data_IF_166165827307
#
_entry.id   IF_166165827307
#
_cell.length_a   1.000
_cell.length_b   1.000
_cell.length_c   1.000
_cell.angle_alpha   90.00
_cell.angle_beta   90.00
_cell.angle_gamma   90.00
#
_symmetry.space_group_name_H-M   'P 1'
#
loop_
_entity.id
_entity.type
_entity.pdbx_description
1 polymer ?
#
# COMPACT_ATOMS: atom_id res chain seq x y z
N UNK A 1 -3.96 -3.71 2.38
CA UNK A 1 -3.89 -1.98 2.27
C UNK A 1 -2.57 -1.06 1.54
N UNK A 2 -2.65 -0.39 0.96
CA UNK A 2 -1.79 1.04 0.80
C UNK A 2 -2.02 1.96 1.84
N UNK A 3 -1.15 1.94 3.08
CA UNK A 3 -1.38 3.18 4.07
C UNK A 3 -0.62 4.22 4.39
N UNK A 4 -1.29 5.59 4.26
CA UNK A 4 -0.19 6.44 4.21
C UNK A 4 -0.69 7.44 5.86
N UNK A 5 0.25 7.62 6.50
CA UNK A 5 -0.22 8.23 7.72
C UNK A 5 -1.24 9.57 7.88
N UNK A 6 -1.64 10.24 9.08
CA UNK A 6 -2.16 11.61 8.99
C UNK A 6 -1.37 12.05 9.94
N UNK A 7 -0.77 13.17 9.70
CA UNK A 7 0.03 13.89 10.87
C UNK A 7 -0.57 14.39 12.46
N UNK A 8 -1.61 14.73 11.37
CA UNK A 8 -2.56 15.38 13.19
C UNK A 8 -2.83 14.42 14.19
N UNK A 9 -3.20 13.30 13.32
CA UNK A 9 -3.84 12.06 14.30
C UNK A 9 -2.81 10.71 14.26
N UNK A 10 -3.17 9.43 14.69
CA UNK A 10 -2.91 8.34 15.10
C UNK A 10 -3.52 7.35 13.67
N UNK A 11 -4.09 7.92 13.13
CA UNK A 11 -5.04 7.29 12.18
C UNK A 11 -3.83 7.34 10.59
N UNK A 12 -4.72 6.44 9.58
CA UNK A 12 -4.17 5.85 8.55
C UNK A 12 -5.19 6.08 7.33
N UNK A 13 -4.51 7.10 6.32
CA UNK A 13 -5.49 6.78 5.06
C UNK A 13 -4.88 5.67 4.45
N UNK A 14 -6.01 4.48 3.88
CA UNK A 14 -5.90 3.51 2.95
C UNK A 14 -6.33 3.64 1.86
N UNK A 15 -5.05 2.85 0.62
CA UNK A 15 -5.96 2.80 -0.65
C UNK A 15 -5.78 1.62 -0.32
N UNK A 16 -6.99 0.81 -0.77
CA UNK A 16 -7.36 -0.70 -1.84
C UNK A 16 -6.87 -0.85 -2.56
N UNK A 17 -5.21 -0.54 -2.63
CA UNK A 17 -4.51 -1.39 -3.98
C UNK A 17 -3.93 -2.89 -3.90
N UNK A 18 -3.98 -3.11 -5.28
CA UNK A 18 -3.66 -4.58 -5.81
C UNK A 18 -1.77 -4.57 -6.01
N UNK A 19 -1.68 -5.35 -5.74
CA UNK A 19 0.17 -5.38 -5.83
C UNK A 19 -0.30 -7.26 -7.24
N UNK A 20 0.94 -6.66 -8.21
CA UNK A 20 1.28 -7.98 -9.07
C UNK A 20 2.23 -8.73 -8.20
N UNK A 21 2.28 -10.29 -8.58
CA UNK A 21 3.02 -10.77 -7.64
C UNK A 21 3.63 -11.90 -8.83
N UNK A 22 4.85 -12.40 -8.55
CA UNK A 22 5.33 -13.54 -9.18
C UNK A 22 4.84 -15.21 -8.78
N UNK A 23 4.20 -15.87 -9.37
CA UNK A 23 3.60 -17.43 -9.48
C UNK A 23 4.03 -18.10 -7.73
N UNK A 24 5.53 -18.08 -7.33
CA UNK A 24 5.35 -18.95 -5.93
C UNK A 24 4.63 -17.72 -4.94
N UNK A 25 4.77 -16.72 -4.72
CA UNK A 25 4.38 -15.40 -3.85
C UNK A 25 2.53 -15.97 -3.58
N UNK A 26 2.14 -15.64 -5.13
CA UNK A 26 0.55 -16.11 -5.16
C UNK A 26 0.49 -17.47 -4.73
N UNK A 27 1.25 -18.34 -4.99
CA UNK A 27 0.55 -20.28 -4.18
C UNK A 27 0.68 -19.96 -2.78
N UNK A 28 1.57 -19.25 -2.07
CA UNK A 28 2.10 -19.22 -0.76
C UNK A 28 1.13 -18.18 -0.12
N UNK A 29 0.93 -16.93 -0.85
CA UNK A 29 -0.39 -16.45 -0.32
C UNK A 29 -1.93 -16.93 -0.02
N UNK A 30 -1.95 -18.78 -1.10
CA UNK A 30 -3.25 -19.16 -0.87
C UNK A 30 -3.16 -20.19 0.14
N UNK A 31 -2.38 -20.59 0.55
CA UNK A 31 -1.66 -21.54 1.40
C UNK A 31 -2.12 -21.15 3.00
N UNK A 32 -1.73 -19.98 3.13
CA UNK A 32 -1.92 -18.93 4.49
C UNK A 32 -2.71 -17.80 4.80
N UNK A 33 -4.02 -18.52 3.52
CA UNK A 33 -4.99 -16.92 3.63
C UNK A 33 -5.71 -17.39 4.60
N UNK A 34 -6.02 -18.17 5.37
CA UNK A 34 -6.90 -18.25 6.56
C UNK A 34 -6.02 -18.37 7.68
N UNK A 35 -4.56 -18.55 7.89
CA UNK A 35 -3.60 -18.64 8.76
C UNK A 35 -3.30 -17.10 9.43
N UNK A 36 -2.76 -17.01 10.31
CA UNK A 36 -1.69 -16.02 10.83
C UNK A 36 -0.39 -16.09 10.44
N UNK A 37 -0.44 -15.56 8.99
CA UNK A 37 0.99 -15.32 8.47
C UNK A 37 1.70 -13.90 9.19
N UNK A 38 1.49 -13.13 10.12
CA UNK A 38 2.15 -12.14 10.50
C UNK A 38 3.51 -12.73 10.55
N UNK A 39 4.89 -13.34 10.63
CA UNK A 39 5.66 -13.88 11.15
C UNK A 39 6.45 -14.11 9.66
N UNK A 40 5.12 -14.49 8.24
CA UNK A 40 6.00 -14.97 6.91
C UNK A 40 6.84 -13.93 6.61
N UNK A 41 7.78 -14.10 5.58
CA UNK A 41 8.87 -13.13 4.92
C UNK A 41 7.79 -12.18 4.06
N UNK A 42 8.70 -11.82 4.11
CA UNK A 42 7.97 -10.62 3.23
C UNK A 42 8.29 -10.38 1.79
N UNK A 43 7.36 -10.23 1.07
CA UNK A 43 7.64 -10.67 -0.66
C UNK A 43 7.45 -9.06 -1.82
N UNK A 44 8.45 -9.25 -2.74
CA UNK A 44 8.28 -8.74 -3.42
C UNK A 44 7.03 -8.47 -4.29
N UNK A 45 6.65 -7.06 -4.83
CA UNK A 45 5.46 -7.22 -5.90
C UNK A 45 5.43 -5.65 -6.50
N UNK A 46 4.80 -5.56 -7.70
CA UNK A 46 4.34 -4.44 -7.94
C UNK A 46 2.85 -3.93 -8.26
N UNK A 47 2.93 -2.38 -7.91
CA UNK A 47 1.58 -2.07 -8.08
C UNK A 47 0.98 -2.11 -8.98
N UNK A 48 -0.37 -2.28 -8.60
CA UNK A 48 -1.13 -2.49 -10.27
C UNK A 48 -2.47 -1.63 -10.19
N UNK A 49 -1.92 -0.56 -9.67
CA UNK A 49 -3.46 0.73 -9.78
C UNK A 49 -2.49 2.18 -9.74
N UNK A 50 -2.97 2.86 -10.96
CA UNK A 50 -2.85 4.07 -10.92
C UNK A 50 -3.61 4.97 -10.23
N UNK A 51 -3.06 5.53 -8.96
CA UNK A 51 -3.51 6.35 -8.13
C UNK A 51 -3.65 7.41 -8.50
N UNK A 52 -4.95 8.18 -8.77
CA UNK A 52 -4.90 9.66 -9.19
C UNK A 52 -4.16 10.63 -8.73
N UNK A 53 -3.90 11.30 -7.31
CA UNK A 53 -3.27 12.09 -6.80
C UNK A 53 -1.32 11.50 -7.12
N UNK A 54 -0.94 10.05 -7.57
CA UNK A 54 0.00 10.11 -7.42
C UNK A 54 0.30 9.47 -8.87
N UNK A 55 0.96 10.31 -10.16
CA UNK A 55 1.03 9.84 -11.27
C UNK A 55 2.52 9.02 -11.14
N UNK A 56 2.48 8.50 -12.00
CA UNK A 56 3.08 7.31 -12.38
C UNK A 56 3.79 5.80 -10.96
N UNK A 57 2.50 6.08 -10.17
CA UNK A 57 2.21 4.76 -9.28
C UNK A 57 2.21 3.03 -9.46
N UNK A 58 1.30 3.43 -10.93
CA UNK A 58 0.91 2.23 -11.36
C UNK A 58 2.60 1.65 -11.86
N UNK A 59 2.94 0.00 -11.43
CA UNK A 59 4.15 -0.44 -12.11
C UNK A 59 4.88 0.08 -11.35
N UNK A 60 4.72 1.08 -9.61
CA UNK A 60 5.95 1.14 -9.02
C UNK A 60 6.27 0.10 -7.79
N UNK A 61 7.25 -1.12 -7.51
CA UNK A 61 8.11 -1.85 -6.62
C UNK A 61 7.58 -1.58 -5.60
N UNK A 62 6.67 -2.56 -4.95
CA UNK A 62 6.28 -2.75 -3.77
C UNK A 62 7.27 -3.81 -2.65
N UNK A 63 6.75 -3.97 -1.71
CA UNK A 63 6.82 -4.74 -0.29
C UNK A 63 6.14 -5.16 0.09
N UNK A 64 5.53 -6.43 0.17
CA UNK A 64 4.03 -7.19 0.81
C UNK A 64 4.65 -8.04 2.11
N UNK A 65 3.73 -7.61 3.59
CA UNK A 65 3.47 -7.66 4.53
C UNK A 65 2.41 -8.72 4.57
N UNK A 66 2.35 -10.12 4.62
CA UNK A 66 1.78 -10.52 5.24
C UNK A 66 1.11 -10.39 6.66
N UNK A 67 -0.12 -10.79 6.85
CA UNK A 67 -1.05 -10.51 8.31
C UNK A 67 -1.88 -11.23 8.63
N UNK A 68 -2.36 -10.84 10.03
CA UNK A 68 -3.60 -12.13 10.41
C UNK A 68 -4.68 -12.47 9.29
N UNK A 69 -5.15 -13.46 9.54
CA UNK A 69 -6.35 -13.87 8.30
C UNK A 69 -7.90 -12.59 8.80
N UNK A 70 -8.27 -11.84 9.19
CA UNK A 70 -9.33 -10.83 9.58
C UNK A 70 -8.40 -9.66 8.66
N UNK A 71 -7.20 -9.42 8.02
CA UNK A 71 -6.82 -8.32 7.43
C UNK A 71 -5.90 -8.30 6.11
N UNK A 72 -6.24 -7.63 5.02
CA UNK A 72 -5.14 -8.37 3.54
C UNK A 72 -4.09 -7.88 4.11
N UNK A 73 -2.89 -8.51 3.45
CA UNK A 73 -1.75 -7.85 3.13
C UNK A 73 -1.31 -6.50 3.01
N UNK A 74 -0.69 -5.58 3.96
CA UNK A 74 0.21 -4.68 3.64
C UNK A 74 1.05 -4.26 2.96
N UNK A 75 0.58 -2.87 1.82
CA UNK A 75 1.57 -2.83 0.79
C UNK A 75 2.38 -1.27 1.27
N UNK A 76 4.00 -1.81 0.90
CA UNK A 76 4.99 -1.29 1.48
C UNK A 76 5.48 -0.28 0.18
N UNK A 77 5.85 1.50 -0.49
CA UNK A 77 7.10 1.41 -1.26
C UNK A 77 8.19 1.67 -0.93
N UNK A 78 8.98 1.09 -1.82
CA UNK A 78 10.54 0.62 -1.38
C UNK A 78 11.11 1.65 -0.66
N UNK A 79 12.17 1.41 0.27
CA UNK A 79 12.66 2.50 1.07
C UNK A 79 13.61 3.57 -0.40
N UNK A 80 14.03 3.20 -0.97
CA UNK A 80 14.81 4.13 -2.32
C UNK A 80 13.99 4.98 -3.63
N UNK A 81 12.73 4.63 -3.01
CA UNK A 81 11.61 5.15 -3.75
C UNK A 81 11.33 6.68 -3.13
N UNK A 82 11.63 7.53 -4.12
CA UNK A 82 11.58 9.16 -4.16
C UNK A 82 10.61 9.48 -4.64
N UNK A 83 9.57 8.81 -4.92
CA UNK A 83 7.81 9.38 -5.48
C UNK A 83 7.11 10.19 -4.18
N UNK A 84 6.47 10.83 -4.83
CA UNK A 84 5.36 11.72 -3.78
C UNK A 84 4.22 10.73 -2.31
N UNK A 85 4.69 9.26 -3.58
CA UNK A 85 3.71 8.25 -2.92
C UNK A 85 4.15 7.38 -1.53
N UNK A 86 5.70 7.26 -1.78
CA UNK A 86 6.69 6.81 -0.99
C UNK A 86 7.18 7.07 -0.19
N UNK A 87 7.49 8.40 -0.31
CA UNK A 87 7.54 10.00 1.12
C UNK A 87 6.03 10.34 1.83
N UNK A 88 4.94 10.36 1.15
CA UNK A 88 3.98 10.02 2.17
C UNK A 88 3.53 9.03 3.14
N UNK A 89 3.58 7.93 2.68
CA UNK A 89 3.55 6.85 3.24
C UNK A 89 4.73 6.45 4.40
N UNK A 90 5.91 7.19 4.34
CA UNK A 90 7.15 7.23 5.16
C UNK A 90 6.54 8.17 6.26
N UNK A 91 6.18 9.57 5.80
CA UNK A 91 6.37 11.01 6.69
C UNK A 91 5.34 11.11 6.81
N UNK A 92 3.99 10.69 6.36
CA UNK A 92 2.63 11.44 6.41
C UNK A 92 2.13 12.15 5.36
N UNK A 93 0.92 12.14 5.80
CA UNK A 93 0.05 13.94 4.82
C UNK A 93 -0.45 14.58 5.85
N UNK A 94 -0.48 15.82 5.72
CA UNK A 94 -1.24 17.00 6.49
C UNK A 94 -3.07 16.86 5.82
N UNK A 95 -3.75 17.63 6.94
CA UNK A 95 -5.25 17.66 6.56
C UNK A 95 -5.36 18.57 5.16
N UNK A 96 -4.40 19.38 4.63
CA UNK A 96 -4.61 20.07 3.18
C UNK A 96 -4.61 19.13 2.16
N UNK A 97 -3.50 18.17 2.40
CA UNK A 97 -2.66 17.16 1.57
C UNK A 97 -4.34 16.30 1.65
N UNK A 98 -4.43 15.54 2.30
CA UNK A 98 -5.63 15.12 2.48
C UNK A 98 -7.11 15.53 1.92
N UNK A 99 -7.13 16.41 1.94
CA UNK A 99 -8.50 16.72 1.26
C UNK A 99 -8.25 16.79 -0.21
N UNK A 100 -6.98 17.58 -0.69
CA UNK A 100 -6.51 17.45 -2.03
C UNK A 100 -6.57 16.03 -2.75
N UNK A 101 -6.00 14.79 -1.73
CA UNK A 101 -6.73 13.43 -2.33
C UNK A 101 -7.64 12.99 -2.39
N UNK A 102 -8.76 13.68 -1.47
CA UNK A 102 -10.59 13.42 -1.67
C UNK A 102 -11.23 13.99 -2.33
N UNK A 103 -10.46 15.26 -3.04
CA UNK A 103 -10.81 15.93 -4.04
C UNK A 103 -10.79 15.27 -5.21
N UNK A 104 -9.48 14.54 -5.29
CA UNK A 104 -8.73 14.14 -6.74
C UNK A 104 -9.60 12.50 -6.78
N UNK A 105 -10.40 12.05 -5.87
CA UNK A 105 -10.95 10.41 -6.54
C UNK A 105 -12.48 11.13 -6.47
N UNK A 106 -12.47 11.80 -5.56
CA UNK A 106 -14.30 12.52 -6.08
C UNK A 106 -14.83 12.74 -7.02
N UNK A 107 -13.63 13.58 -8.12
CA UNK A 107 -14.08 14.01 -9.41
C UNK A 107 -14.15 12.90 -10.20
N UNK A 108 -15.46 11.64 -10.09
CA UNK A 108 -15.68 10.30 -10.83
C UNK A 108 -16.97 10.60 -11.53
#
# INVERSE_FOLDING_TARGET
MLEVPLSQSSDRFGWGAWAEVDRPTFDRYLDIFDEDATAEPRRDGVLANALPPYTGSLGSPVIIAFRDPATRPSLFLTRRDESRLARHQRDGIDDGRYHDILAAIGRR
#
